data_IF_274523004600
#
_entry.id   IF_274523004600
#
_cell.length_a   1.000
_cell.length_b   1.000
_cell.length_c   1.000
_cell.angle_alpha   90.00
_cell.angle_beta   90.00
_cell.angle_gamma   90.00
#
_symmetry.space_group_name_H-M   'P 1'
#
loop_
_entity.id
_entity.type
_entity.pdbx_description
1 polymer ?
#
# COMPACT_ATOMS: atom_id res chain seq x y z
N UNK A 1 16.21 37.35 -25.44
CA UNK A 1 14.95 37.61 -25.30
C UNK A 1 14.85 36.44 -24.14
N UNK A 2 14.48 36.25 -22.92
CA UNK A 2 13.97 35.49 -22.29
C UNK A 2 12.67 34.53 -23.28
N UNK A 3 12.81 33.37 -23.65
CA UNK A 3 11.69 32.94 -24.60
C UNK A 3 10.42 32.02 -23.28
N UNK A 4 9.65 32.82 -22.40
CA UNK A 4 8.78 32.90 -21.45
C UNK A 4 8.44 31.19 -22.28
N UNK A 5 7.97 30.40 -21.33
CA UNK A 5 7.65 29.10 -21.37
C UNK A 5 6.29 29.50 -22.34
N UNK A 6 5.77 28.70 -23.56
CA UNK A 6 3.87 28.60 -23.45
C UNK A 6 3.21 28.14 -22.29
N UNK A 7 1.92 28.02 -22.19
CA UNK A 7 1.28 27.97 -21.41
C UNK A 7 1.40 26.26 -21.13
N UNK A 8 1.23 25.40 -22.25
CA UNK A 8 1.60 24.37 -22.68
C UNK A 8 2.80 23.55 -21.92
N UNK A 9 3.83 24.32 -22.32
CA UNK A 9 5.18 23.59 -21.75
C UNK A 9 5.37 24.00 -20.21
N UNK A 10 4.69 25.05 -19.54
CA UNK A 10 4.21 25.21 -18.48
C UNK A 10 3.41 24.37 -17.77
N UNK A 11 2.73 23.82 -18.29
CA UNK A 11 0.94 22.97 -17.92
C UNK A 11 2.17 21.23 -17.50
N UNK A 12 3.01 21.32 -19.02
CA UNK A 12 3.85 19.72 -18.84
C UNK A 12 4.72 19.82 -17.92
N UNK A 13 5.63 21.19 -17.64
CA UNK A 13 6.59 20.86 -16.75
C UNK A 13 6.08 21.21 -15.41
N UNK A 14 4.67 20.82 -15.01
CA UNK A 14 4.40 21.06 -13.80
C UNK A 14 3.70 19.93 -13.55
N UNK A 15 2.80 19.33 -14.44
CA UNK A 15 2.52 17.83 -14.31
C UNK A 15 3.68 16.92 -14.01
N UNK A 16 5.01 17.23 -14.90
CA UNK A 16 5.80 16.40 -14.17
C UNK A 16 5.88 16.72 -13.20
N UNK A 17 6.59 17.79 -12.62
CA UNK A 17 6.77 17.93 -11.48
C UNK A 17 5.75 17.37 -9.89
N UNK A 18 4.98 17.57 -10.74
CA UNK A 18 3.53 16.78 -9.79
C UNK A 18 3.81 15.31 -9.19
N UNK A 19 4.08 14.55 -10.65
CA UNK A 19 4.13 12.98 -10.04
C UNK A 19 5.51 12.86 -9.42
N UNK A 20 6.55 13.94 -9.97
CA UNK A 20 8.15 13.46 -9.80
C UNK A 20 7.79 13.90 -8.07
N UNK A 21 6.67 14.92 -7.45
CA UNK A 21 6.99 15.23 -5.77
C UNK A 21 5.68 13.69 -5.66
N UNK A 22 4.86 13.63 -5.91
CA UNK A 22 3.57 12.73 -5.34
C UNK A 22 4.24 11.19 -5.32
N UNK A 23 5.39 10.72 -6.40
CA UNK A 23 6.64 9.67 -6.26
C UNK A 23 7.40 9.70 -4.88
N UNK A 24 8.35 10.94 -4.89
CA UNK A 24 8.80 10.96 -3.91
C UNK A 24 8.26 11.25 -2.29
N UNK A 25 7.24 11.21 -2.17
CA UNK A 25 6.42 12.01 -0.92
C UNK A 25 5.94 10.33 -0.62
N UNK A 26 5.81 9.51 -1.55
CA UNK A 26 5.34 7.85 -1.20
C UNK A 26 6.84 7.01 -0.51
N UNK A 27 7.89 7.78 -1.38
CA UNK A 27 8.89 6.74 -1.14
C UNK A 27 9.34 7.31 0.29
N UNK A 28 9.20 8.57 0.70
CA UNK A 28 9.53 9.16 1.98
C UNK A 28 8.36 8.89 3.36
N UNK A 29 7.37 8.24 2.96
CA UNK A 29 6.10 7.55 3.77
C UNK A 29 5.41 9.07 3.97
N UNK A 30 5.34 9.91 3.22
CA UNK A 30 4.76 11.51 3.72
C UNK A 30 3.54 10.94 3.55
N UNK A 31 3.22 10.82 1.94
CA UNK A 31 1.82 10.01 1.89
C UNK A 31 1.34 8.40 1.74
N UNK A 32 0.55 7.75 1.91
CA UNK A 32 -0.31 6.20 1.42
C UNK A 32 0.03 6.04 0.03
N UNK A 33 0.07 4.96 -0.22
CA UNK A 33 0.15 4.71 -1.70
C UNK A 33 -1.80 4.58 -2.48
N UNK A 34 -3.09 4.72 -1.02
CA UNK A 34 -3.81 5.40 -1.87
C UNK A 34 -3.93 6.98 -2.30
N UNK A 35 -3.24 7.65 -1.34
CA UNK A 35 -2.92 8.75 -1.03
C UNK A 35 -2.15 9.61 -2.51
N UNK A 36 -1.42 8.21 -3.11
CA UNK A 36 -0.79 8.60 -4.30
C UNK A 36 -1.48 8.32 -5.52
N UNK A 37 -1.80 7.37 -5.52
CA UNK A 37 -3.27 6.61 -6.18
C UNK A 37 -4.50 7.58 -6.24
N UNK A 38 -5.20 8.44 -5.49
CA UNK A 38 -6.13 9.49 -5.91
C UNK A 38 -5.02 10.67 -6.50
N UNK A 39 -3.44 10.81 -6.33
CA UNK A 39 -2.93 12.35 -6.79
C UNK A 39 -2.98 12.35 -8.08
N UNK A 40 -2.84 10.61 -8.83
CA UNK A 40 -2.59 10.87 -9.84
C UNK A 40 -3.61 10.60 -10.71
N UNK A 41 -4.53 10.29 -10.30
CA UNK A 41 -6.62 10.28 -11.02
C UNK A 41 -6.46 11.37 -10.37
N UNK A 42 -6.20 12.76 -9.61
CA UNK A 42 -6.87 13.76 -9.94
C UNK A 42 -6.11 14.49 -10.85
N UNK A 43 -4.37 14.57 -10.53
CA UNK A 43 -3.77 15.64 -11.56
C UNK A 43 -4.54 14.90 -13.41
N UNK A 44 -4.77 13.34 -13.42
CA UNK A 44 -5.05 13.01 -14.47
C UNK A 44 -6.42 13.88 -14.90
N UNK A 45 -7.30 14.12 -14.24
CA UNK A 45 -8.91 14.74 -14.23
C UNK A 45 -8.22 16.53 -14.57
N UNK A 46 -7.55 17.01 -14.51
CA UNK A 46 -7.11 18.00 -14.31
C UNK A 46 -6.35 18.20 -15.90
N UNK A 47 -5.87 17.74 -15.97
CA UNK A 47 -5.00 17.38 -17.25
C UNK A 47 -5.00 17.01 -18.47
N UNK A 48 -5.91 15.94 -18.42
CA UNK A 48 -6.63 14.96 -19.54
C UNK A 48 -7.07 16.02 -20.50
N UNK A 49 -6.41 16.02 -21.67
CA UNK A 49 -7.12 17.14 -23.11
C UNK A 49 -6.52 18.01 -23.40
N UNK A 50 -5.62 18.06 -22.30
CA UNK A 50 -4.66 19.52 -22.27
C UNK A 50 -3.20 19.07 -22.66
N UNK A 51 -2.67 18.41 -22.07
CA UNK A 51 -1.28 17.62 -22.00
C UNK A 51 -1.06 16.72 -22.87
N UNK A 52 0.65 16.54 -23.18
CA UNK A 52 0.75 15.48 -24.81
C UNK A 52 0.71 13.79 -23.74
N UNK A 53 0.68 13.15 -25.14
CA UNK A 53 0.75 11.83 -24.74
C UNK A 53 1.56 11.58 -23.49
N UNK A 54 2.67 12.07 -23.50
CA UNK A 54 3.42 11.39 -22.41
C UNK A 54 3.39 11.55 -21.13
N UNK A 55 3.10 12.91 -20.92
CA UNK A 55 2.27 12.94 -19.53
C UNK A 55 1.22 12.22 -18.99
N UNK A 56 0.27 11.05 -20.29
CA UNK A 56 -0.63 10.18 -19.99
C UNK A 56 0.04 8.97 -19.82
N UNK A 57 0.60 8.49 -20.51
CA UNK A 57 1.63 7.34 -20.38
C UNK A 57 2.45 7.51 -19.22
N UNK A 58 2.89 8.66 -18.48
CA UNK A 58 3.55 8.30 -16.90
C UNK A 58 2.99 8.42 -16.39
N UNK A 59 1.60 9.08 -16.03
CA UNK A 59 0.41 8.94 -15.39
C UNK A 59 -0.17 7.74 -15.27
N UNK A 60 -0.53 6.70 -16.10
CA UNK A 60 -0.77 5.18 -16.69
C UNK A 60 0.32 5.18 -15.86
N UNK A 61 1.58 4.58 -15.96
CA UNK A 61 2.65 4.20 -15.34
C UNK A 61 2.33 4.18 -14.13
N UNK A 62 2.25 5.57 -13.72
CA UNK A 62 2.53 5.59 -12.23
C UNK A 62 1.14 5.00 -11.51
N UNK A 63 -0.04 4.90 -12.20
CA UNK A 63 -0.87 4.24 -11.79
C UNK A 63 -0.81 2.49 -12.09
N UNK A 64 -0.51 1.86 -12.91
CA UNK A 64 0.24 0.71 -13.01
C UNK A 64 0.92 0.42 -11.52
N UNK A 65 1.96 1.43 -11.57
CA UNK A 65 2.60 0.60 -9.65
C UNK A 65 2.15 1.14 -8.97
N UNK A 66 0.92 2.27 -8.84
CA UNK A 66 0.16 2.05 -7.48
C UNK A 66 -0.79 1.34 -7.11
N UNK A 67 -1.01 0.45 -8.42
CA UNK A 67 -1.79 -1.07 -8.53
C UNK A 67 -0.71 -2.48 -8.18
N UNK A 68 0.19 -2.14 -7.86
CA UNK A 68 0.95 -3.09 -7.12
C UNK A 68 0.64 -3.10 -5.81
N UNK A 69 -0.33 -4.10 -5.97
CA UNK A 69 -1.04 -4.60 -4.23
C UNK A 69 -0.39 -4.52 -3.11
N UNK A 70 -1.06 -3.62 -2.63
CA UNK A 70 -0.83 -2.93 -0.97
C UNK A 70 -0.11 -4.23 -0.26
N UNK A 71 0.90 -4.10 -0.20
CA UNK A 71 2.01 -5.78 0.43
C UNK A 71 1.30 -6.12 1.34
N UNK A 72 0.82 -7.54 1.10
CA UNK A 72 0.75 -7.98 2.62
C UNK A 72 1.21 -9.05 2.81
N UNK A 73 1.70 -8.61 4.04
CA UNK A 73 2.44 -9.57 5.00
C UNK A 73 1.82 -10.61 5.61
N UNK A 74 1.68 -11.80 5.28
CA UNK A 74 1.68 -13.23 6.19
C UNK A 74 2.10 -14.10 6.57
N UNK A 75 1.99 -14.48 8.14
CA UNK A 75 3.04 -15.26 8.84
C UNK A 75 2.44 -16.67 9.09
N UNK A 76 2.54 -17.05 9.07
CA UNK A 76 2.02 -19.06 9.00
C UNK A 76 2.35 -19.83 10.41
N UNK A 77 1.69 -20.18 11.47
CA UNK A 77 2.31 -20.55 12.75
C UNK A 77 1.72 -21.80 12.74
N UNK A 78 2.46 -22.94 13.23
CA UNK A 78 1.60 -24.45 12.92
C UNK A 78 2.11 -25.10 14.97
N UNK A 79 1.25 -25.26 15.59
CA UNK A 79 1.87 -26.20 16.11
C UNK A 79 0.86 -28.21 16.56
N UNK A 80 1.37 -28.86 15.76
CA UNK A 80 0.83 -30.08 15.51
C UNK A 80 -0.11 -29.68 14.57
N UNK A 81 -1.55 -29.93 14.34
CA UNK A 81 -2.79 -30.11 14.08
C UNK A 81 -2.61 -28.73 13.75
N UNK A 82 -2.49 -27.54 14.59
CA UNK A 82 -2.96 -26.38 14.64
C UNK A 82 -2.11 -25.22 13.70
N UNK A 83 -3.00 -24.68 12.55
CA UNK A 83 -2.18 -23.79 12.21
C UNK A 83 -2.93 -22.06 12.44
N UNK A 84 -2.31 -21.24 12.96
CA UNK A 84 -2.86 -19.68 13.21
C UNK A 84 -2.15 -18.56 11.20
N UNK A 85 -2.66 -18.41 10.81
CA UNK A 85 -2.61 -17.48 9.67
C UNK A 85 -2.72 -15.92 10.36
N UNK A 86 -1.79 -15.29 10.36
CA UNK A 86 -1.69 -13.83 10.85
C UNK A 86 -1.67 -13.31 9.46
N UNK A 87 -2.41 -12.53 9.08
CA UNK A 87 -2.58 -11.66 7.48
C UNK A 87 -2.78 -10.18 7.94
N UNK A 88 -2.10 -9.61 7.32
CA UNK A 88 -1.98 -7.32 7.50
C UNK A 88 -1.84 -7.32 6.22
N UNK A 89 -2.48 -6.04 5.53
CA UNK A 89 -2.32 -5.42 4.53
C UNK A 89 -1.72 -4.27 5.08
N UNK A 90 0.02 -3.97 4.48
CA UNK A 90 0.58 -2.63 4.62
C UNK A 90 -0.31 -1.89 5.25
N UNK A 91 0.04 -0.87 5.47
CA UNK A 91 -0.88 0.81 5.86
C UNK A 91 -2.76 0.14 5.46
N UNK A 92 -3.05 -0.63 6.70
CA UNK A 92 -4.53 -1.32 6.32
C UNK A 92 -4.55 -0.84 8.22
N UNK A 93 -5.55 -0.70 8.78
CA UNK A 93 -5.81 -0.49 10.21
C UNK A 93 -6.38 -2.23 10.72
N UNK A 94 -6.83 -2.83 10.08
CA UNK A 94 -7.37 -4.51 10.44
C UNK A 94 -6.03 -5.40 10.36
N UNK A 95 -5.95 -6.30 11.41
CA UNK A 95 -4.83 -7.64 11.39
C UNK A 95 -5.89 -8.69 11.09
N UNK A 96 -5.97 -9.82 10.32
CA UNK A 96 -6.71 -10.68 10.33
C UNK A 96 -6.33 -12.06 10.62
N UNK A 97 -6.77 -12.86 11.68
CA UNK A 97 -6.20 -14.07 12.70
C UNK A 97 -7.29 -15.07 12.09
N UNK A 98 -6.78 -16.03 11.46
CA UNK A 98 -7.07 -17.21 10.87
C UNK A 98 -6.71 -18.53 11.46
N UNK A 99 -7.63 -19.46 12.05
CA UNK A 99 -7.14 -20.29 12.89
C UNK A 99 -7.56 -21.61 12.06
N UNK A 100 -6.94 -22.33 11.76
CA UNK A 100 -7.46 -24.19 11.33
C UNK A 100 -6.46 -25.08 12.53
N UNK A 101 -7.30 -26.32 12.05
CA UNK A 101 -6.91 -27.70 12.47
C UNK A 101 -7.31 -28.64 11.85
N UNK A 102 -6.19 -29.76 11.73
CA UNK A 102 -6.01 -30.55 10.73
C UNK A 102 -6.97 -29.99 9.44
N UNK A 103 -6.45 -28.73 8.57
CA UNK A 103 -6.86 -28.13 7.61
C UNK A 103 -8.38 -27.84 7.06
N UNK A 104 -8.90 -27.71 8.23
CA UNK A 104 -10.08 -27.23 8.62
C UNK A 104 -10.01 -25.95 9.31
N UNK A 105 -10.93 -24.74 8.87
CA UNK A 105 -10.70 -23.45 9.31
C UNK A 105 -11.69 -23.79 10.82
N UNK A 106 -11.14 -23.45 11.78
CA UNK A 106 -11.59 -23.68 13.16
C UNK A 106 -12.19 -21.95 13.81
N UNK A 107 -11.74 -21.14 13.19
CA UNK A 107 -12.11 -20.16 13.59
C UNK A 107 -11.16 -18.61 12.83
N UNK A 108 -11.74 -17.06 13.01
CA UNK A 108 -11.29 -16.07 12.30
C UNK A 108 -11.54 -14.93 13.64
N UNK A 109 -10.96 -14.24 13.74
CA UNK A 109 -11.15 -12.97 14.03
C UNK A 109 -10.34 -11.41 13.23
N UNK A 110 -11.30 -10.53 13.10
CA UNK A 110 -10.83 -9.66 12.50
C UNK A 110 -10.35 -8.34 13.54
N UNK A 111 -9.30 -8.07 13.90
CA UNK A 111 -8.88 -6.82 14.99
C UNK A 111 -8.60 -5.53 14.27
N UNK A 112 -9.50 -4.60 14.31
CA UNK A 112 -9.27 -3.45 14.22
C UNK A 112 -8.87 -2.13 14.78
N UNK A 113 -7.30 -1.64 14.49
CA UNK A 113 -6.79 -0.81 15.69
C UNK A 113 -6.41 0.73 15.03
N UNK A 114 -6.72 2.17 15.92
CA UNK A 114 -6.60 2.77 15.49
C UNK A 114 -5.67 3.60 14.63
N UNK A 115 -4.66 2.82 14.08
CA UNK A 115 -3.28 2.84 13.27
C UNK A 115 -2.64 2.06 12.22
N UNK A 116 -2.60 2.17 11.41
CA UNK A 116 -1.85 1.51 10.50
C UNK A 116 -0.88 0.58 11.36
N UNK A 117 0.35 1.92 12.17
CA UNK A 117 1.27 1.35 12.76
C UNK A 117 1.04 0.40 14.53
N UNK A 118 -0.07 0.89 14.64
CA UNK A 118 -0.46 0.22 15.99
C UNK A 118 -0.84 -1.22 15.38
N UNK A 119 -1.71 -1.67 14.25
CA UNK A 119 -1.77 -2.98 13.41
C UNK A 119 -0.79 -3.41 13.25
N UNK A 120 0.57 -3.21 12.90
CA UNK A 120 1.68 -3.91 12.89
C UNK A 120 2.16 -4.22 13.85
N UNK A 121 1.95 -3.13 14.81
CA UNK A 121 2.73 -3.51 16.14
C UNK A 121 1.67 -4.82 16.99
N UNK A 122 0.73 -5.23 16.59
CA UNK A 122 -0.15 -5.88 16.95
C UNK A 122 -0.03 -7.39 16.56
N UNK A 123 0.33 -7.35 15.49
CA UNK A 123 0.48 -8.50 14.24
C UNK A 123 1.83 -9.38 14.86
N UNK A 124 2.98 -8.15 14.91
CA UNK A 124 4.18 -8.69 15.66
C UNK A 124 4.25 -9.50 17.00
N UNK A 125 3.17 -8.54 17.81
CA UNK A 125 3.22 -8.96 19.43
C UNK A 125 2.33 -10.37 19.04
N UNK A 126 1.47 -10.44 18.67
CA UNK A 126 1.00 -11.96 18.20
C UNK A 126 1.69 -12.84 17.60
N UNK A 127 2.66 -12.63 16.39
CA UNK A 127 3.54 -13.52 16.39
C UNK A 127 4.05 -14.05 17.57
N UNK A 128 4.97 -12.98 18.04
CA UNK A 128 6.17 -13.29 19.63
C UNK A 128 5.25 -14.32 20.12
N UNK A 129 3.91 -13.48 20.87
CA UNK A 129 3.32 -14.53 21.76
C UNK A 129 2.57 -15.93 21.07
N UNK A 130 2.96 -16.27 20.13
CA UNK A 130 2.71 -17.78 19.19
C UNK A 130 4.01 -18.43 19.73
N UNK A 131 5.21 -18.00 19.19
CA UNK A 131 6.47 -18.64 19.49
C UNK A 131 6.73 -18.81 20.62
N UNK A 132 6.74 -17.89 21.51
CA UNK A 132 6.73 -18.18 23.24
C UNK A 132 6.25 -19.26 23.44
N UNK A 133 4.48 -19.55 22.89
CA UNK A 133 4.13 -20.70 22.80
C UNK A 133 4.50 -22.03 22.73
N UNK A 134 5.40 -22.00 21.76
CA UNK A 134 6.18 -23.44 20.78
C UNK A 134 5.00 -23.42 19.97
N UNK A 135 4.63 -22.26 18.81
CA UNK A 135 4.55 -22.70 17.47
C UNK A 135 5.82 -22.45 16.92
N UNK A 136 5.61 -22.81 15.57
CA UNK A 136 7.10 -22.69 14.91
C UNK A 136 6.37 -21.74 13.93
N UNK A 137 7.42 -20.73 12.64
CA UNK A 137 6.93 -20.10 11.67
C UNK A 137 7.45 -21.37 10.69
N UNK A 138 6.27 -21.16 9.71
CA UNK A 138 6.40 -21.31 8.28
C UNK A 138 7.15 -20.87 6.96
#
# INVERSE_FOLDING_TARGET
MSNLPTLKEELDRKSFATVEWLYSSLERGRITPAQFSTGLDALFMAVSGITDDGVVDLITAGSGAAAKEVARVRRILVKGALTVLIDWKVADESVTVAKYSAGAQIGSEVKTLATPAAAREAMNAMVQKLLAMKFEEL
#
